data_IF_348144823753
#
_entry.id   IF_348144823753
#
_cell.length_a   1.000
_cell.length_b   1.000
_cell.length_c   1.000
_cell.angle_alpha   90.00
_cell.angle_beta   90.00
_cell.angle_gamma   90.00
#
_symmetry.space_group_name_H-M   'P 1'
#
loop_
_entity.id
_entity.type
_entity.pdbx_description
1 polymer ?
#
# COMPACT_ATOMS: atom_id res chain seq x y z
N UNK A 1 -23.89 1.12 -10.13
CA UNK A 1 -22.48 0.66 -10.54
C UNK A 1 -21.77 0.33 -8.88
N UNK A 2 -21.31 1.13 -8.05
CA UNK A 2 -20.25 0.51 -7.27
C UNK A 2 -20.61 -0.12 -6.05
N UNK A 3 -21.95 -0.57 -5.53
CA UNK A 3 -22.58 -1.00 -4.54
C UNK A 3 -22.55 -2.52 -4.62
N UNK A 4 -22.19 -3.13 -5.98
CA UNK A 4 -22.60 -4.51 -6.81
C UNK A 4 -21.25 -5.02 -6.76
N UNK A 5 -20.28 -4.14 -7.00
CA UNK A 5 -18.95 -4.27 -6.93
C UNK A 5 -17.92 -4.26 -5.73
N UNK A 6 -18.55 -3.19 -4.61
CA UNK A 6 -18.33 -3.47 -3.41
C UNK A 6 -18.89 -4.95 -2.61
N UNK A 7 -20.11 -5.36 -2.79
CA UNK A 7 -21.11 -6.78 -2.31
C UNK A 7 -20.05 -7.91 -2.75
N UNK A 8 -19.15 -7.64 -4.27
CA UNK A 8 -18.78 -8.59 -4.68
C UNK A 8 -17.43 -8.94 -4.25
N UNK A 9 -16.83 -7.73 -3.77
CA UNK A 9 -15.68 -7.67 -3.12
C UNK A 9 -15.98 -8.47 -1.51
N UNK A 10 -16.85 -7.68 -0.93
CA UNK A 10 -17.05 -8.13 0.34
C UNK A 10 -17.47 -10.24 0.16
N UNK A 11 -18.40 -10.39 -0.97
CA UNK A 11 -18.60 -11.79 -0.64
C UNK A 11 -17.30 -12.66 -1.22
N UNK A 12 -16.48 -12.27 -2.19
CA UNK A 12 -15.30 -12.78 -2.13
C UNK A 12 -14.39 -12.97 -0.90
N UNK A 13 -14.76 -11.75 -0.50
CA UNK A 13 -13.50 -12.23 1.04
C UNK A 13 -14.59 -13.05 1.76
N UNK A 14 -15.22 -13.35 2.10
CA UNK A 14 -16.24 -13.94 2.31
C UNK A 14 -16.34 -15.95 2.14
N UNK A 15 -15.76 -15.98 0.77
CA UNK A 15 -16.13 -17.35 0.63
C UNK A 15 -14.11 -17.56 0.59
N UNK A 16 -13.51 -16.61 0.96
CA UNK A 16 -11.91 -16.95 0.80
C UNK A 16 -11.59 -17.26 2.31
N UNK A 17 -12.60 -16.86 2.96
CA UNK A 17 -12.30 -16.75 4.90
C UNK A 17 -12.58 -18.36 5.17
N UNK A 18 -11.33 -18.92 4.33
CA UNK A 18 -10.97 -20.51 5.43
C UNK A 18 -11.44 -20.40 6.79
N UNK A 19 -12.12 -21.28 7.26
CA UNK A 19 -12.62 -21.28 8.99
C UNK A 19 -10.83 -21.59 9.41
N UNK A 20 -10.31 -20.21 10.37
CA UNK A 20 -9.40 -20.53 10.93
C UNK A 20 -9.74 -21.34 12.36
N UNK A 21 -9.37 -23.03 12.00
CA UNK A 21 -9.87 -23.84 12.79
C UNK A 21 -8.41 -23.57 13.79
N UNK A 22 -8.65 -23.60 14.97
CA UNK A 22 -7.29 -23.55 15.77
C UNK A 22 -6.52 -24.50 15.90
N UNK A 23 -5.00 -24.22 14.87
CA UNK A 23 -4.14 -24.77 15.22
C UNK A 23 -3.38 -24.82 16.41
N UNK A 24 -4.24 -25.50 17.13
CA UNK A 24 -3.14 -25.58 18.56
C UNK A 24 -1.90 -26.57 17.98
N UNK A 25 -0.91 -26.01 18.32
CA UNK A 25 0.67 -26.69 18.46
C UNK A 25 1.49 -26.13 17.35
N UNK A 26 1.54 -25.68 16.67
CA UNK A 26 2.84 -25.38 15.22
C UNK A 26 2.79 -23.75 16.46
N UNK A 27 4.56 -24.42 16.82
CA UNK A 27 5.34 -23.20 17.87
C UNK A 27 5.35 -21.47 17.04
N UNK A 28 5.10 -20.73 17.71
CA UNK A 28 4.64 -19.20 17.38
C UNK A 28 5.87 -18.81 16.50
N UNK A 29 5.54 -18.88 14.88
CA UNK A 29 6.18 -18.23 14.11
C UNK A 29 8.00 -17.33 14.45
N UNK A 30 9.05 -18.30 14.01
CA UNK A 30 10.41 -17.87 14.55
C UNK A 30 10.71 -16.30 14.71
N UNK A 31 9.83 -15.55 13.76
CA UNK A 31 10.30 -14.03 13.51
C UNK A 31 9.44 -13.64 14.61
N UNK A 32 8.08 -14.09 15.67
CA UNK A 32 7.48 -13.94 17.04
C UNK A 32 8.10 -14.27 18.01
N UNK A 33 9.25 -15.28 18.10
CA UNK A 33 9.53 -15.83 18.99
C UNK A 33 10.64 -14.40 19.25
N UNK A 34 11.45 -13.84 18.25
CA UNK A 34 12.61 -13.76 18.16
C UNK A 34 12.01 -11.99 18.84
N UNK A 35 11.05 -11.10 18.29
CA UNK A 35 10.53 -10.00 18.39
C UNK A 35 10.21 -9.93 20.25
N UNK A 36 9.79 -10.75 20.69
CA UNK A 36 9.33 -11.04 22.02
C UNK A 36 10.94 -10.84 23.18
N UNK A 37 11.38 -11.36 22.44
CA UNK A 37 13.08 -11.48 23.26
C UNK A 37 13.93 -10.43 23.19
N UNK A 38 13.53 -9.42 22.21
CA UNK A 38 14.75 -7.66 22.06
C UNK A 38 14.08 -7.28 23.80
N UNK A 39 13.01 -6.99 24.72
CA UNK A 39 13.07 -6.63 25.80
C UNK A 39 14.43 -7.26 26.65
N UNK A 40 14.46 -8.00 26.45
CA UNK A 40 15.53 -9.22 27.84
C UNK A 40 17.11 -8.75 27.18
N UNK A 41 17.36 -8.66 25.56
CA UNK A 41 18.50 -9.03 25.14
C UNK A 41 19.09 -7.23 25.66
N UNK A 42 18.02 -5.92 25.21
CA UNK A 42 18.43 -4.82 25.30
C UNK A 42 18.13 -5.03 26.75
N UNK A 43 18.30 -5.18 27.55
CA UNK A 43 18.39 -5.02 29.20
C UNK A 43 19.33 -5.55 29.79
N UNK A 44 19.28 -6.91 28.86
CA UNK A 44 21.21 -7.39 29.06
C UNK A 44 22.13 -6.76 28.89
N UNK A 45 22.31 -5.81 27.46
CA UNK A 45 23.49 -5.01 26.98
C UNK A 45 23.45 -4.17 27.43
N UNK A 46 22.26 -3.51 28.70
CA UNK A 46 22.32 -2.18 28.98
C UNK A 46 21.87 -1.25 28.12
N UNK A 47 21.04 -1.20 26.98
CA UNK A 47 20.83 -0.22 26.05
C UNK A 47 19.86 0.39 26.89
N UNK A 48 19.78 1.89 27.24
CA UNK A 48 18.84 3.11 27.73
C UNK A 48 18.23 3.71 26.75
N UNK A 49 19.27 3.84 25.40
CA UNK A 49 18.73 4.69 24.17
C UNK A 49 18.04 4.22 23.70
N UNK A 50 16.49 5.03 23.06
CA UNK A 50 15.52 4.95 21.78
C UNK A 50 16.26 4.85 20.72
N UNK A 51 17.37 5.37 20.33
CA UNK A 51 18.25 5.69 19.26
C UNK A 51 18.94 4.38 19.09
N UNK A 52 19.12 3.78 20.28
CA UNK A 52 20.29 2.80 20.66
C UNK A 52 19.15 0.88 20.46
N UNK A 53 17.89 1.26 20.75
CA UNK A 53 17.16 0.07 20.91
C UNK A 53 17.01 -0.27 19.55
N UNK A 54 16.39 0.95 18.76
CA UNK A 54 15.62 1.23 17.35
C UNK A 54 17.09 0.26 16.43
N UNK A 55 18.03 1.09 16.63
CA UNK A 55 19.26 0.38 15.64
C UNK A 55 19.57 -1.06 16.01
N UNK A 56 19.55 -1.42 17.56
CA UNK A 56 19.51 -2.87 17.92
C UNK A 56 18.52 -3.80 17.20
N UNK A 57 17.15 -3.57 17.16
CA UNK A 57 16.32 -4.33 16.60
C UNK A 57 16.48 -4.59 15.08
N UNK A 58 16.78 -3.15 14.56
CA UNK A 58 17.06 -3.28 12.86
C UNK A 58 18.14 -4.06 12.31
N UNK A 59 19.15 -4.55 13.21
CA UNK A 59 20.29 -5.28 13.24
C UNK A 59 20.12 -6.39 13.14
N UNK A 60 18.88 -6.80 14.49
CA UNK A 60 18.09 -8.43 14.43
C UNK A 60 17.16 -9.28 13.56
N UNK A 61 16.25 -8.04 13.48
CA UNK A 61 15.36 -8.22 12.09
C UNK A 61 15.28 -6.99 11.45
N UNK A 62 16.04 -7.00 10.62
CA UNK A 62 15.88 -6.09 9.14
C UNK A 62 14.83 -5.97 8.39
N UNK A 63 13.46 -6.88 8.65
CA UNK A 63 12.13 -6.40 7.72
C UNK A 63 11.15 -5.64 8.88
N UNK A 64 11.86 -5.28 10.00
CA UNK A 64 11.09 -4.63 10.99
C UNK A 64 11.54 -3.32 10.69
N UNK A 65 12.82 -2.84 10.42
CA UNK A 65 13.29 -1.02 9.37
C UNK A 65 12.60 -1.25 8.12
N UNK A 66 12.79 -2.27 7.20
CA UNK A 66 12.10 -2.04 6.11
C UNK A 66 10.64 -1.67 6.18
N UNK A 67 10.06 -2.10 7.29
CA UNK A 67 8.54 -2.16 7.23
C UNK A 67 8.16 -0.75 7.77
N UNK A 68 9.07 -0.60 8.93
CA UNK A 68 9.01 1.36 9.37
C UNK A 68 9.17 1.95 8.39
N UNK A 69 9.83 1.92 7.49
CA UNK A 69 10.45 2.26 6.40
C UNK A 69 9.29 2.52 4.78
N UNK A 70 8.48 1.59 5.14
CA UNK A 70 7.39 1.37 4.05
C UNK A 70 6.50 2.08 4.57
N UNK A 71 6.02 2.09 6.00
CA UNK A 71 5.32 2.15 6.27
C UNK A 71 5.14 4.60 6.82
N UNK A 72 6.40 4.55 7.00
CA UNK A 72 7.03 6.23 6.55
C UNK A 72 6.14 6.97 5.11
N UNK A 73 7.43 6.25 3.90
CA UNK A 73 6.48 6.44 2.50
C UNK A 73 5.25 6.24 2.36
N UNK A 74 4.13 5.39 3.22
CA UNK A 74 2.83 5.36 2.93
C UNK A 74 2.33 6.99 3.94
N UNK A 75 3.00 7.46 4.46
CA UNK A 75 2.41 8.68 5.04
C UNK A 75 2.55 9.45 4.35
N UNK A 76 4.16 9.50 3.76
CA UNK A 76 4.37 10.70 2.73
C UNK A 76 3.66 10.75 1.62
N UNK A 77 3.09 9.11 1.22
CA UNK A 77 2.27 9.48 0.11
C UNK A 77 1.01 10.32 0.19
N UNK A 78 0.35 9.63 1.59
CA UNK A 78 -1.33 10.12 1.63
C UNK A 78 -1.21 11.19 1.71
N UNK A 79 0.06 12.40 2.42
CA UNK A 79 -0.24 13.83 2.31
C UNK A 79 0.52 14.11 0.97
N UNK A 80 0.76 13.61 0.07
CA UNK A 80 1.01 14.04 -1.42
C UNK A 80 -0.09 13.67 -2.77
N UNK A 81 -0.97 12.87 -1.93
CA UNK A 81 -2.31 12.37 -2.84
C UNK A 81 -3.20 13.81 -2.59
N UNK A 82 -3.43 14.26 -1.78
CA UNK A 82 -4.17 15.79 -1.87
C UNK A 82 -3.89 16.97 -2.50
N UNK A 83 -2.57 17.36 -3.14
CA UNK A 83 -2.25 18.35 -4.21
C UNK A 83 -2.39 17.49 -5.37
N UNK A 84 -1.73 16.17 -5.43
CA UNK A 84 -1.90 15.27 -7.02
C UNK A 84 -3.70 15.45 -7.44
N UNK A 85 -4.75 15.21 -6.54
CA UNK A 85 -5.93 15.09 -6.96
C UNK A 85 -6.43 16.60 -7.60
N UNK A 86 -5.78 17.58 -6.77
CA UNK A 86 -5.55 19.10 -7.41
C UNK A 86 -5.19 19.19 -8.76
N UNK A 87 -4.25 18.71 -8.92
CA UNK A 87 -3.20 18.94 -10.20
C UNK A 87 -3.86 17.90 -11.40
N UNK A 88 -4.41 17.01 -11.11
CA UNK A 88 -5.35 16.23 -12.17
C UNK A 88 -6.60 16.88 -12.78
N UNK A 89 -7.52 17.62 -12.11
CA UNK A 89 -8.06 18.73 -12.51
C UNK A 89 -7.60 20.05 -13.15
N UNK A 90 -6.48 20.06 -13.06
CA UNK A 90 -5.99 21.81 -13.63
C UNK A 90 -5.68 20.70 -15.56
N UNK A 91 -4.82 19.36 -15.25
CA UNK A 91 -4.19 18.98 -16.68
C UNK A 91 -5.60 18.27 -17.42
N UNK A 92 -6.64 18.45 -16.37
CA UNK A 92 -7.92 17.83 -17.08
C UNK A 92 -8.82 19.19 -18.08
N UNK A 93 -8.95 19.79 -17.58
CA UNK A 93 -9.42 21.42 -18.05
C UNK A 93 -8.22 21.66 -19.07
N UNK A 94 -7.15 21.96 -19.14
CA UNK A 94 -6.38 21.95 -20.22
C UNK A 94 -6.33 20.98 -21.63
N UNK A 95 -7.04 19.45 -21.15
CA UNK A 95 -7.10 18.48 -22.18
C UNK A 95 -8.50 19.04 -22.61
N UNK A 96 -9.20 18.95 -22.16
CA UNK A 96 -10.86 19.64 -22.06
C UNK A 96 -10.95 21.03 -22.97
N UNK A 97 -10.28 21.96 -22.67
CA UNK A 97 -9.86 23.43 -23.81
C UNK A 97 -9.57 22.94 -24.81
N UNK A 98 -8.28 22.14 -25.08
CA UNK A 98 -7.78 21.92 -26.55
C UNK A 98 -8.29 20.86 -27.34
N UNK A 99 -9.54 20.22 -26.71
CA UNK A 99 -10.06 19.55 -27.50
C UNK A 99 -11.48 20.13 -27.88
N UNK A 100 -11.83 21.29 -26.76
CA UNK A 100 -12.91 21.97 -27.49
C UNK A 100 -12.60 22.75 -28.56
N UNK A 101 -11.64 23.33 -28.40
CA UNK A 101 -10.91 23.85 -29.69
C UNK A 101 -10.93 23.27 -31.27
N UNK A 102 -10.39 22.18 -30.87
CA UNK A 102 -10.27 21.14 -32.20
C UNK A 102 -11.63 20.74 -32.41
N UNK A 103 -12.69 20.58 -31.69
CA UNK A 103 -14.27 19.96 -32.64
C UNK A 103 -14.61 21.63 -32.73
N UNK A 104 -14.60 22.55 -32.71
CA UNK A 104 -14.89 23.92 -32.78
C UNK A 104 -14.21 24.29 -34.43
N UNK A 105 -12.45 23.86 -34.45
CA UNK A 105 -12.23 23.84 -35.86
C UNK A 105 -12.76 23.14 -37.14
N UNK A 106 -12.74 21.93 -36.61
CA UNK A 106 -13.12 20.67 -37.63
C UNK A 106 -14.58 20.44 -37.82
N UNK A 107 -15.39 20.65 -37.09
CA UNK A 107 -17.36 20.55 -37.70
C UNK A 107 -17.15 18.97 -37.19
N UNK A 108 -16.00 18.13 -37.03
CA UNK A 108 -16.09 16.57 -36.69
C UNK A 108 -14.84 16.27 -35.33
N UNK A 109 -15.91 15.38 -34.62
CA UNK A 109 -14.85 15.11 -33.15
C UNK A 109 -14.12 13.81 -33.89
N UNK A 110 -13.46 14.02 -33.48
CA UNK A 110 -12.24 12.40 -33.50
C UNK A 110 -12.81 12.00 -32.32
N UNK A 111 -13.57 10.44 -32.72
CA UNK A 111 -13.50 9.42 -31.73
C UNK A 111 -12.70 9.14 -30.71
N UNK A 112 -11.03 9.71 -31.26
CA UNK A 112 -10.06 9.09 -30.51
C UNK A 112 -9.62 10.21 -29.33
N UNK A 113 -10.26 11.55 -29.42
CA UNK A 113 -10.39 12.02 -28.19
C UNK A 113 -10.96 11.97 -26.72
N UNK A 114 -12.19 11.39 -27.35
CA UNK A 114 -12.81 11.00 -26.24
C UNK A 114 -11.87 9.88 -25.43
N UNK A 115 -10.56 9.45 -25.73
CA UNK A 115 -9.85 8.98 -24.80
C UNK A 115 -9.57 9.77 -23.61
N UNK A 116 -10.18 9.44 -22.31
CA UNK A 116 -10.52 9.56 -21.26
C UNK A 116 -8.28 9.61 -21.18
N UNK A 117 -7.92 11.47 -20.31
CA UNK A 117 -6.42 11.29 -20.38
C UNK A 117 -6.11 10.10 -19.10
N UNK A 118 -5.16 8.96 -19.77
CA UNK A 118 -4.87 8.28 -18.76
C UNK A 118 -4.09 8.46 -17.70
N UNK A 119 -3.37 9.57 -18.15
CA UNK A 119 -2.65 10.35 -17.12
C UNK A 119 -3.08 11.14 -15.66
N UNK A 120 -4.47 11.53 -16.47
CA UNK A 120 -5.71 11.96 -15.22
C UNK A 120 -6.27 11.05 -14.61
N UNK A 121 -6.98 9.98 -15.11
CA UNK A 121 -7.21 8.76 -14.47
C UNK A 121 -5.96 8.36 -13.36
N UNK A 122 -5.10 8.00 -13.77
CA UNK A 122 -3.98 7.52 -13.29
C UNK A 122 -3.91 8.37 -11.73
N UNK A 123 -3.26 9.30 -12.19
CA UNK A 123 -3.14 11.02 -11.03
C UNK A 123 -4.74 10.65 -10.42
N UNK A 124 -5.99 10.50 -10.50
CA UNK A 124 -6.66 10.49 -9.68
C UNK A 124 -6.91 9.43 -8.91
N UNK A 125 -6.49 8.12 -9.55
CA UNK A 125 -6.34 6.58 -8.68
C UNK A 125 -5.34 6.92 -7.64
N UNK A 126 -4.07 7.37 -8.33
CA UNK A 126 -3.03 7.70 -6.91
C UNK A 126 -3.34 8.75 -5.97
N UNK A 127 -4.27 9.62 -6.01
CA UNK A 127 -4.80 10.39 -5.21
C UNK A 127 -5.88 9.75 -3.86
N UNK A 128 -6.20 8.94 -4.52
CA UNK A 128 -7.79 8.07 -3.73
C UNK A 128 -6.76 7.42 -2.51
N UNK A 129 -7.31 7.49 -0.97
CA UNK A 129 -7.05 6.92 -0.11
C UNK A 129 -7.13 5.28 0.01
N UNK A 130 -7.79 5.08 -0.66
CA UNK A 130 -8.12 3.82 -0.96
C UNK A 130 -7.18 2.70 -1.85
N UNK A 131 -6.57 3.51 -2.89
CA UNK A 131 -5.63 2.77 -3.42
C UNK A 131 -3.83 2.94 -2.86
N UNK A 132 -3.96 4.04 -2.61
CA UNK A 132 -2.52 4.67 -1.51
C UNK A 132 -2.52 2.86 -0.57
N UNK A 133 -3.78 2.58 0.29
CA UNK A 133 -3.93 1.79 0.89
C UNK A 133 -3.54 0.52 0.29
N UNK A 134 -3.94 0.37 -1.08
CA UNK A 134 -3.49 -0.65 -1.75
C UNK A 134 -2.37 -1.64 -2.05
N UNK A 135 -1.90 0.18 -2.79
CA UNK A 135 -0.46 -0.30 -2.62
C UNK A 135 0.70 -0.32 -2.21
N UNK A 136 0.65 0.07 -0.64
CA UNK A 136 1.49 -0.18 -0.04
C UNK A 136 1.04 -1.86 0.94
N UNK A 137 -0.10 -2.01 1.23
CA UNK A 137 -0.13 -3.47 1.70
C UNK A 137 0.59 -4.37 0.44
N UNK A 138 0.40 -4.14 -0.42
CA UNK A 138 1.14 -4.82 -1.45
C UNK A 138 2.67 -5.23 -1.52
N UNK A 139 2.81 -3.74 -1.13
CA UNK A 139 4.66 -3.66 -1.18
C UNK A 139 4.76 -3.88 0.27
N UNK A 140 4.36 -4.50 1.44
CA UNK A 140 4.35 -4.47 3.00
C UNK A 140 3.97 -5.96 2.51
N UNK A 141 3.43 -6.76 2.25
CA UNK A 141 3.14 -8.50 1.64
C UNK A 141 4.14 -9.01 0.69
N UNK A 142 4.82 -8.30 -0.21
CA UNK A 142 5.92 -8.61 -1.30
C UNK A 142 7.38 -7.90 0.06
N UNK A 143 7.08 -7.57 0.81
CA UNK A 143 8.14 -7.42 1.65
C UNK A 143 8.64 -8.91 2.77
N UNK A 144 7.30 -8.92 3.56
CA UNK A 144 7.13 -10.26 3.82
C UNK A 144 7.60 -11.59 3.32
N UNK A 145 6.86 -11.28 2.22
CA UNK A 145 7.20 -13.47 1.66
C UNK A 145 8.70 -13.08 1.19
N UNK A 146 9.28 -11.99 0.55
CA UNK A 146 10.82 -11.65 0.79
C UNK A 146 11.76 -12.06 1.83
N UNK A 147 11.25 -11.39 3.23
CA UNK A 147 12.29 -11.86 3.98
C UNK A 147 11.66 -12.82 4.90
N UNK A 148 10.23 -13.33 5.44
CA UNK A 148 10.13 -14.12 5.92
C UNK A 148 9.92 -15.30 5.34
N UNK A 149 10.29 -15.42 4.04
CA UNK A 149 9.45 -16.78 3.34
C UNK A 149 8.39 -17.11 3.24
N UNK A 150 7.74 -18.07 2.20
CA UNK A 150 6.41 -18.65 2.19
C UNK A 150 6.92 -19.85 3.50
N UNK A 151 7.73 -20.33 3.62
CA UNK A 151 7.96 -21.76 3.70
C UNK A 151 7.19 -21.57 5.83
N UNK A 152 8.46 -19.66 6.59
CA UNK A 152 7.52 -19.71 7.52
C UNK A 152 6.47 -19.28 7.91
N UNK A 153 5.33 -19.01 7.14
CA UNK A 153 4.29 -18.32 6.50
C UNK A 153 3.03 -19.61 6.63
N UNK A 154 3.55 -20.84 5.91
CA UNK A 154 2.70 -21.95 6.37
C UNK A 154 2.64 -22.52 7.31
N UNK A 155 2.85 -22.18 8.78
CA UNK A 155 2.58 -22.87 10.35
C UNK A 155 0.93 -22.86 10.44
#
# INVERSE_FOLDING_TARGET
MNHLILSFFALLALLTAEPLSAAEHAGSPKFIERTEQFSKQEAEQKITGIWGKISFRAKQEPILAVASIIFLLAILHTFVAIPISKYAHHVQHDHDEKIKKIARDHHTMPEEQKMVSFKATILHFLGEVEAIFGIWVIALLGALLYFVGVDDMKA
#
